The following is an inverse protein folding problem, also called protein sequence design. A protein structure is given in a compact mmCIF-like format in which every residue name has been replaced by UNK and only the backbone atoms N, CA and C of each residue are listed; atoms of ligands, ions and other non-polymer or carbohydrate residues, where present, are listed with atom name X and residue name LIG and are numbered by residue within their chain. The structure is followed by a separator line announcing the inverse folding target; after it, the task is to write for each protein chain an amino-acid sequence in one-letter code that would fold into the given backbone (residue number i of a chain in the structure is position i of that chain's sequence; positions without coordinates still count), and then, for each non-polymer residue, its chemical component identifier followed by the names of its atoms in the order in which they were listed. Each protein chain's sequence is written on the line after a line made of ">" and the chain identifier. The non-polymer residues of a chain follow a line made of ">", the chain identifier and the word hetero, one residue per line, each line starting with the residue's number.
data_IF_395785903651
#
_entry.id   IF_395785903651
#
_cell.length_a   1.000
_cell.length_b   1.000
_cell.length_c   1.000
_cell.angle_alpha   90.00
_cell.angle_beta   90.00
_cell.angle_gamma   90.00
#
_symmetry.space_group_name_H-M   'P 1'
#
loop_
_entity.id
_entity.type
_entity.pdbx_description
1 polymer ?
#
# COMPACT_ATOMS: atom_id res chain seq x y z
N UNK A 1 -26.03 3.11 -5.02
CA UNK A 1 -25.10 2.74 -4.52
C UNK A 1 -23.68 2.74 -5.11
N UNK A 2 -23.07 3.28 -4.51
CA UNK A 2 -21.58 3.71 -4.85
C UNK A 2 -20.68 2.47 -5.35
N UNK A 3 -19.32 3.03 -5.80
CA UNK A 3 -19.11 1.48 -6.39
C UNK A 3 -17.43 2.67 -6.36
N UNK A 4 -16.42 2.04 -5.79
CA UNK A 4 -15.10 2.42 -5.30
C UNK A 4 -13.97 1.56 -5.81
N UNK A 5 -13.35 1.59 -6.56
CA UNK A 5 -12.45 0.73 -7.21
C UNK A 5 -10.77 1.22 -6.70
N UNK A 6 -9.72 0.48 -5.84
CA UNK A 6 -8.75 1.09 -5.22
C UNK A 6 -7.92 -0.01 -6.44
N UNK A 7 -6.60 0.86 -6.98
CA UNK A 7 -5.56 0.12 -7.80
C UNK A 7 -4.21 -0.32 -7.41
N UNK A 8 -4.22 -1.58 -7.93
CA UNK A 8 -2.87 -2.05 -7.11
C UNK A 8 -2.36 -3.20 -7.42
N UNK A 9 -1.55 -3.80 -7.29
CA UNK A 9 -0.97 -5.32 -8.35
C UNK A 9 -0.96 -6.36 -6.83
N UNK A 10 -1.31 -7.65 -7.66
CA UNK A 10 -1.96 -8.47 -7.03
C UNK A 10 -0.63 -9.57 -6.50
N UNK A 11 0.31 -9.60 -5.27
CA UNK A 11 1.37 -10.37 -5.13
C UNK A 11 1.78 -10.11 -3.85
N UNK A 12 2.26 -11.10 -2.61
CA UNK A 12 3.11 -10.56 -1.48
C UNK A 12 4.03 -9.19 -1.94
N UNK A 13 4.97 -9.54 -3.12
CA UNK A 13 5.64 -8.66 -3.47
C UNK A 13 5.32 -6.96 -3.90
N UNK A 14 4.09 -6.85 -3.90
CA UNK A 14 3.64 -5.31 -3.98
C UNK A 14 2.43 -5.31 -2.64
N UNK A 15 2.72 -5.95 -2.02
CA UNK A 15 2.05 -5.29 -0.47
C UNK A 15 2.24 -4.23 0.21
N UNK A 16 1.91 -2.90 0.03
CA UNK A 16 2.50 -1.65 1.07
C UNK A 16 3.33 -1.12 -0.36
N UNK A 17 3.65 -1.43 -1.60
CA UNK A 17 4.64 -0.39 -2.44
C UNK A 17 3.61 1.31 -2.19
N UNK A 18 3.83 1.98 -2.98
CA UNK A 18 3.42 3.16 -3.67
C UNK A 18 2.22 3.03 -4.26
N UNK A 19 2.66 1.90 -5.25
CA UNK A 19 1.55 1.70 -6.48
C UNK A 19 0.12 0.81 -6.18
N UNK A 20 0.53 0.87 -4.86
CA UNK A 20 -1.11 -0.18 -3.80
C UNK A 20 -1.70 0.45 -2.72
N UNK A 21 -1.39 1.76 -2.85
CA UNK A 21 -2.10 2.69 -1.79
C UNK A 21 -3.70 2.89 -2.26
N UNK A 22 -4.33 2.67 -3.55
CA UNK A 22 -5.50 2.21 -3.93
C UNK A 22 -5.92 1.36 -3.16
N UNK A 23 -5.22 0.06 -2.80
CA UNK A 23 -5.64 -0.91 -2.32
C UNK A 23 -5.63 -1.05 -0.43
N UNK A 24 -4.92 -0.31 -0.17
CA UNK A 24 -4.49 0.49 1.43
C UNK A 24 -5.70 1.39 1.74
N UNK A 25 -6.21 2.32 0.75
CA UNK A 25 -7.83 2.70 1.53
C UNK A 25 -8.55 1.58 1.35
N UNK A 26 -8.71 1.08 0.43
CA UNK A 26 -9.95 -0.34 0.50
C UNK A 26 -9.58 -0.88 1.53
N UNK A 27 -8.37 -1.56 2.15
CA UNK A 27 -8.32 -2.30 3.18
C UNK A 27 -8.86 -1.48 4.67
N UNK A 28 -8.10 -0.22 4.54
CA UNK A 28 -8.97 0.86 5.67
C UNK A 28 -10.19 1.04 5.68
N UNK A 29 -10.97 1.09 4.65
CA UNK A 29 -12.48 1.35 4.20
C UNK A 29 -13.33 0.01 5.08
N UNK A 30 -12.82 -1.08 4.40
CA UNK A 30 -13.27 -2.31 5.46
C UNK A 30 -12.98 -2.75 6.42
N UNK A 31 -12.11 -2.09 7.10
CA UNK A 31 -11.43 -2.48 8.57
C UNK A 31 -12.62 -1.30 9.14
N UNK A 32 -12.82 -0.56 9.15
CA UNK A 32 -13.91 0.72 9.39
C UNK A 32 -15.19 0.15 9.29
N UNK A 33 -15.33 -0.32 8.58
CA UNK A 33 -17.06 -0.71 8.26
C UNK A 33 -17.27 -2.48 8.86
N UNK A 34 -16.04 -2.63 9.53
CA UNK A 34 -16.32 -4.07 9.76
C UNK A 34 -15.74 -5.42 8.57
N UNK A 35 -15.62 -4.92 7.95
CA UNK A 35 -15.72 -5.99 6.79
C UNK A 35 -14.74 -6.72 6.59
N UNK A 36 -13.78 -6.93 7.42
CA UNK A 36 -12.47 -7.78 7.27
C UNK A 36 -13.08 -9.19 7.06
N UNK A 37 -12.21 -10.18 6.05
CA UNK A 37 -12.61 -11.79 5.44
C UNK A 37 -13.54 -11.37 5.08
N UNK A 38 -14.77 -10.50 5.05
CA UNK A 38 -16.22 -10.94 4.30
C UNK A 38 -16.22 -10.91 2.64
N UNK A 39 -14.70 -10.49 1.92
CA UNK A 39 -14.50 -10.16 0.62
C UNK A 39 -14.51 -11.69 -0.13
N UNK A 40 -14.98 -11.47 -1.28
CA UNK A 40 -15.23 -12.54 -2.33
C UNK A 40 -14.45 -12.12 -3.83
N UNK A 41 -13.71 -12.97 -4.02
CA UNK A 41 -13.43 -12.96 -5.77
C UNK A 41 -14.11 -13.30 -6.48
N UNK A 42 -14.36 -12.28 -7.47
CA UNK A 42 -15.28 -12.10 -8.77
C UNK A 42 -14.68 -10.96 -9.91
N UNK A 43 -14.99 -11.42 -11.02
CA UNK A 43 -14.98 -10.60 -12.21
C UNK A 43 -13.36 -10.03 -12.15
N UNK A 44 -12.59 -11.12 -11.64
CA UNK A 44 -11.15 -10.54 -11.78
C UNK A 44 -10.66 -9.60 -10.73
N UNK A 45 -11.82 -9.58 -9.28
CA UNK A 45 -11.56 -8.65 -8.87
C UNK A 45 -11.60 -8.95 -7.11
N UNK A 46 -10.88 -8.82 -6.06
CA UNK A 46 -11.68 -8.95 -4.96
C UNK A 46 -12.74 -7.75 -4.64
N UNK A 47 -13.42 -8.36 -3.98
CA UNK A 47 -14.55 -7.21 -3.71
C UNK A 47 -15.40 -7.61 -2.36
N UNK A 48 -15.97 -6.39 -1.64
CA UNK A 48 -16.60 -6.14 -0.26
C UNK A 48 -17.44 -5.59 -0.42
N UNK A 49 -18.66 -5.06 0.57
CA UNK A 49 -19.80 -4.09 -0.03
C UNK A 49 -20.87 -4.64 1.16
N UNK A 50 -21.22 -3.47 1.36
CA UNK A 50 -22.73 -3.63 2.36
C UNK A 50 -23.01 -1.63 2.74
N UNK A 51 -23.67 -1.63 3.68
CA UNK A 51 -24.48 -0.43 4.77
C UNK A 51 -22.99 0.10 5.31
N UNK A 52 -22.66 0.73 5.11
CA UNK A 52 -21.58 1.83 5.93
C UNK A 52 -21.92 2.93 6.42
N UNK A 53 -22.38 3.83 7.34
CA UNK A 53 -23.03 4.89 7.56
C UNK A 53 -24.44 5.49 7.03
N UNK A 54 -25.05 4.49 6.64
CA UNK A 54 -26.25 5.22 5.97
C UNK A 54 -26.06 5.26 4.17
N UNK A 55 -25.13 4.86 4.27
CA UNK A 55 -24.44 4.45 2.15
C UNK A 55 -24.39 2.88 2.39
N UNK A 56 -24.80 3.04 0.79
CA UNK A 56 -24.34 1.07 0.53
C UNK A 56 -23.46 1.72 -0.69
N UNK A 57 -22.11 0.84 -0.04
CA UNK A 57 -20.92 0.76 -0.74
C UNK A 57 -20.81 -0.50 -1.35
N UNK A 58 -19.40 -0.31 -2.49
CA UNK A 58 -19.10 -1.49 -3.20
C UNK A 58 -17.70 -1.47 -2.80
N UNK A 59 -16.67 -1.98 -2.14
CA UNK A 59 -15.67 -1.64 -2.36
C UNK A 59 -14.85 -2.80 -3.52
N UNK A 60 -13.51 -2.39 -4.75
CA UNK A 60 -13.25 -3.17 -5.38
C UNK A 60 -11.46 -3.04 -5.22
N UNK A 61 -10.97 -4.20 -5.33
CA UNK A 61 -9.81 -4.55 -5.75
C UNK A 61 -9.37 -5.52 -6.96
N UNK A 62 -9.29 -4.90 -8.32
CA UNK A 62 -8.84 -5.20 -9.24
C UNK A 62 -7.43 -6.25 -9.30
N UNK A 63 -7.80 -8.11 -9.31
CA UNK A 63 -6.54 -8.93 -9.04
C UNK A 63 -5.75 -9.30 -10.42
N UNK A 64 -6.17 -8.34 -11.47
CA UNK A 64 -5.22 -8.02 -12.59
C UNK A 64 -4.18 -7.60 -12.22
N UNK A 65 -2.63 -7.75 -12.91
CA UNK A 65 -2.06 -6.51 -12.94
C UNK A 65 -2.36 -5.39 -13.15
N UNK A 66 -1.69 -3.99 -12.86
CA UNK A 66 -2.13 -2.68 -13.13
C UNK A 66 -2.36 -2.05 -14.35
N UNK A 67 -1.64 -2.77 -15.28
CA UNK A 67 -2.08 -2.54 -16.77
C UNK A 67 -3.19 -3.12 -17.37
N UNK A 68 -3.48 -3.87 -16.73
CA UNK A 68 -5.42 -4.66 -17.07
C UNK A 68 -6.31 -4.50 -16.42
N UNK A 69 -6.04 -3.24 -15.23
CA UNK A 69 -6.99 -2.89 -14.19
C UNK A 69 -8.26 -2.74 -14.86
N UNK A 70 -8.29 -2.31 -16.12
CA UNK A 70 -9.61 -2.10 -17.02
C UNK A 70 -10.70 -2.78 -16.96
N UNK A 71 -9.81 -4.13 -17.43
CA UNK A 71 -10.67 -5.75 -17.78
C UNK A 71 -11.46 -5.94 -16.73
N UNK A 72 -11.04 -6.06 -15.49
CA UNK A 72 -11.82 -6.75 -14.11
C UNK A 72 -12.93 -5.43 -13.85
N UNK A 73 -12.26 -3.75 -13.94
CA UNK A 73 -13.24 -2.62 -13.93
C UNK A 73 -14.54 -2.89 -14.95
N UNK A 74 -14.46 -3.20 -16.03
CA UNK A 74 -15.75 -3.20 -16.88
C UNK A 74 -16.33 -4.34 -16.23
N UNK A 75 -15.92 -5.42 -16.47
CA UNK A 75 -16.67 -6.78 -15.86
C UNK A 75 -17.65 -6.28 -14.35
N UNK A 76 -16.66 -5.65 -13.24
CA UNK A 76 -17.68 -5.14 -11.95
C UNK A 76 -18.58 -3.98 -12.76
N UNK A 77 -18.54 -3.40 -13.65
CA UNK A 77 -19.40 -2.65 -14.22
C UNK A 77 -20.72 -2.67 -14.75
N UNK A 78 -20.20 -4.07 -15.80
CA UNK A 78 -21.01 -4.60 -16.32
C UNK A 78 -22.48 -5.78 -15.46
N UNK A 79 -21.90 -6.10 -14.41
CA UNK A 79 -22.33 -6.41 -13.32
C UNK A 79 -23.22 -5.67 -12.51
N UNK A 80 -22.64 -4.60 -11.73
CA UNK A 80 -22.98 -3.54 -10.90
C UNK A 80 -24.22 -2.56 -11.41
N UNK A 81 -23.87 -2.37 -12.77
CA UNK A 81 -25.21 -1.81 -13.35
C UNK A 81 -25.10 0.12 -12.52
N UNK A 82 -23.81 0.27 -12.23
CA UNK A 82 -23.98 1.48 -11.73
C UNK A 82 -23.32 2.64 -12.63
N UNK A 83 -23.52 4.15 -12.59
CA UNK A 83 -23.78 5.26 -13.94
C UNK A 83 -22.14 5.02 -13.07
N UNK A 84 -21.73 5.61 -14.30
CA UNK A 84 -20.36 6.54 -14.21
C UNK A 84 -20.16 7.65 -12.84
N UNK A 85 -20.77 8.01 -12.65
CA UNK A 85 -21.04 9.81 -11.32
C UNK A 85 -21.12 8.49 -10.10
N UNK A 86 -21.43 7.17 -10.20
CA UNK A 86 -21.37 6.37 -8.85
C UNK A 86 -19.83 5.58 -9.21
N UNK A 87 -18.82 6.08 -9.39
CA UNK A 87 -17.83 5.68 -9.35
C UNK A 87 -16.55 6.57 -9.09
N UNK A 88 -15.97 5.75 -8.37
CA UNK A 88 -14.91 6.24 -7.89
C UNK A 88 -13.49 5.63 -8.04
N UNK A 89 -12.60 6.21 -9.04
CA UNK A 89 -10.96 5.34 -9.01
C UNK A 89 -9.77 5.82 -8.10
N UNK A 90 -9.86 5.46 -6.86
CA UNK A 90 -8.69 5.29 -6.07
C UNK A 90 -7.30 5.02 -7.05
N UNK A 91 -6.30 6.01 -6.94
CA UNK A 91 -4.93 5.66 -7.69
C UNK A 91 -4.02 6.36 -7.06
N UNK A 92 -2.68 6.15 -7.07
CA UNK A 92 -1.51 6.87 -6.60
C UNK A 92 -1.31 7.92 -7.75
N UNK A 93 -0.33 8.84 -7.10
CA UNK A 93 -0.15 10.08 -8.13
C UNK A 93 1.49 10.82 -7.89
N UNK A 94 2.51 10.46 -8.30
CA UNK A 94 3.97 10.64 -8.27
C UNK A 94 4.11 12.19 -8.44
N UNK A 95 3.38 12.75 -9.44
CA UNK A 95 3.41 14.46 -9.08
C UNK A 95 2.77 15.28 -8.12
N UNK A 96 2.03 14.35 -7.64
CA UNK A 96 1.60 15.37 -6.06
C UNK A 96 2.64 14.87 -5.23
N UNK A 97 2.66 15.31 -4.18
CA UNK A 97 3.55 15.50 -2.71
C UNK A 97 3.17 14.66 -2.15
N UNK A 98 3.63 14.22 -1.21
CA UNK A 98 3.28 12.53 -0.24
C UNK A 98 2.29 13.03 0.39
N UNK A 99 1.10 12.19 0.98
CA UNK A 99 0.29 12.77 1.54
C UNK A 99 -0.90 14.12 0.54
N UNK A 100 -0.66 14.32 -0.51
CA UNK A 100 -1.73 15.35 -0.69
C UNK A 100 -3.19 14.71 -1.30
N UNK A 101 -4.11 14.50 -1.10
CA UNK A 101 -5.10 14.10 -1.77
C UNK A 101 -5.71 14.96 -2.74
N UNK A 102 -6.30 14.61 -3.46
CA UNK A 102 -7.06 15.17 -5.04
C UNK A 102 -8.20 14.54 -6.09
N UNK A 103 -9.20 14.78 -5.29
CA UNK A 103 -10.19 14.72 -6.27
C UNK A 103 -10.93 15.48 -7.59
N UNK A 104 -11.27 14.34 -8.41
CA UNK A 104 -10.95 14.79 -10.35
C UNK A 104 -12.08 13.96 -10.35
N UNK A 105 -13.35 15.04 -11.52
CA UNK A 105 -15.00 14.40 -12.04
C UNK A 105 -13.98 13.68 -12.87
N UNK A 106 -13.49 14.14 -13.58
CA UNK A 106 -13.27 13.55 -14.92
C UNK A 106 -11.35 13.94 -15.45
N UNK A 107 -10.41 13.37 -16.67
CA UNK A 107 -9.25 13.78 -16.94
C UNK A 107 -8.83 12.92 -17.40
N UNK A 108 -7.34 13.15 -18.24
CA UNK A 108 -6.06 11.99 -18.63
C UNK A 108 -5.81 10.70 -17.70
N UNK A 109 -5.08 9.69 -18.03
CA UNK A 109 -4.57 8.92 -16.97
C UNK A 109 -3.80 9.90 -16.23
N UNK A 110 -2.79 10.16 -17.07
CA UNK A 110 -1.97 11.08 -16.23
C UNK A 110 -0.50 10.47 -16.06
N UNK A 111 0.18 9.41 -16.98
CA UNK A 111 0.90 8.99 -17.12
C UNK A 111 0.45 6.84 -16.27
N UNK A 112 -0.46 7.15 -15.57
CA UNK A 112 -0.79 6.42 -14.68
C UNK A 112 -1.48 4.79 -15.48
N UNK A 113 -0.50 3.52 -15.45
CA UNK A 113 -1.28 2.94 -16.69
C UNK A 113 -2.60 2.13 -16.40
N UNK A 114 -2.76 2.12 -14.95
CA UNK A 114 -4.08 1.42 -14.21
C UNK A 114 -5.52 2.17 -15.02
N UNK A 115 -5.30 3.58 -15.27
CA UNK A 115 -5.88 4.71 -15.41
C UNK A 115 -6.15 4.53 -16.78
N UNK A 116 -4.64 4.50 -17.31
CA UNK A 116 -4.61 4.53 -18.84
C UNK A 116 -6.07 3.07 -19.62
N UNK A 117 -5.68 2.28 -18.66
CA UNK A 117 -6.17 0.66 -18.96
C UNK A 117 -8.15 0.65 -18.46
N UNK A 118 -8.30 1.68 -17.93
CA UNK A 118 -9.57 1.55 -17.46
C UNK A 118 -10.26 2.78 -18.28
N UNK A 119 -9.80 3.83 -18.97
CA UNK A 119 -10.14 4.52 -19.75
C UNK A 119 -10.32 3.84 -21.29
N UNK A 120 -9.23 3.32 -21.65
CA UNK A 120 -9.45 2.75 -22.70
C UNK A 120 -10.51 1.07 -22.84
N UNK A 121 -10.94 0.98 -21.96
CA UNK A 121 -12.00 -0.60 -21.61
C UNK A 121 -13.47 0.22 -21.36
N UNK A 122 -13.30 1.25 -20.82
CA UNK A 122 -14.62 2.25 -20.95
C UNK A 122 -14.52 2.98 -21.95
N UNK A 123 -13.85 3.26 -22.73
CA UNK A 123 -14.05 4.72 -23.76
C UNK A 123 -14.19 5.94 -23.45
N UNK A 124 -14.07 6.30 -22.20
CA UNK A 124 -14.11 7.20 -21.66
C UNK A 124 -13.21 7.90 -20.06
N UNK A 125 -12.87 9.21 -20.49
CA UNK A 125 -11.90 9.84 -19.16
C UNK A 125 -13.53 10.29 -17.96
N UNK A 126 -15.16 10.04 -18.14
CA UNK A 126 -15.62 11.01 -17.38
C UNK A 126 -16.09 10.13 -16.31
N UNK A 127 -15.21 9.76 -15.17
CA UNK A 127 -15.06 8.92 -14.09
C UNK A 127 -14.99 9.77 -13.20
N UNK A 128 -15.23 9.67 -11.70
CA UNK A 128 -14.63 10.32 -10.55
C UNK A 128 -13.15 9.58 -10.42
N UNK A 129 -12.27 10.39 -9.66
CA UNK A 129 -10.79 9.36 -9.67
C UNK A 129 -10.57 10.69 -8.38
N UNK A 130 -10.10 9.74 -6.79
CA UNK A 130 -9.21 9.94 -5.65
C UNK A 130 -7.67 9.75 -6.28
N UNK A 131 -7.13 11.08 -6.38
CA UNK A 131 -5.32 10.57 -6.70
C UNK A 131 -4.40 10.85 -5.13
N UNK A 132 -3.73 10.01 -5.08
CA UNK A 132 -3.26 10.06 -3.70
C UNK A 132 -1.73 10.34 -4.27
N UNK A 133 -1.09 11.61 -3.96
CA UNK A 133 0.49 11.98 -3.84
C UNK A 133 1.66 10.70 -3.23
N UNK A 134 1.81 10.40 -3.89
CA UNK A 134 3.22 10.21 -3.51
C UNK A 134 4.60 10.07 -3.59
N UNK A 135 4.87 11.51 -3.78
CA UNK A 135 5.79 12.12 -3.88
C UNK A 135 6.68 12.04 -5.09
N UNK A 136 7.62 12.55 -5.64
CA UNK A 136 8.19 13.16 -7.34
C UNK A 136 9.30 11.57 -6.88
N UNK A 137 9.72 10.65 -8.21
CA UNK A 137 10.72 10.02 -8.11
C UNK A 137 12.04 10.57 -8.00
N UNK A 138 12.48 10.15 -7.06
CA UNK A 138 14.23 10.45 -7.20
C UNK A 138 15.16 10.42 -8.66
N UNK A 139 14.38 9.39 -8.86
CA UNK A 139 14.93 8.13 -10.26
C UNK A 139 14.04 7.86 -11.22
N UNK A 140 13.38 6.94 -11.45
CA UNK A 140 12.69 6.20 -12.53
C UNK A 140 11.33 5.94 -11.38
N UNK A 141 10.28 6.36 -12.41
CA UNK A 141 8.93 6.89 -12.05
C UNK A 141 8.57 5.17 -11.98
N UNK A 142 9.24 3.75 -12.55
CA UNK A 142 8.30 3.07 -12.02
C UNK A 142 9.06 2.32 -10.52
N UNK A 143 10.39 2.20 -10.89
CA UNK A 143 11.18 1.93 -9.54
C UNK A 143 10.11 2.35 -8.13
N UNK A 144 10.00 3.71 -8.49
CA UNK A 144 9.42 4.71 -7.21
C UNK A 144 7.81 3.92 -6.87
N UNK A 145 7.10 3.86 -7.85
CA UNK A 145 6.03 3.03 -7.61
C UNK A 145 5.84 1.76 -6.78
N UNK A 146 7.16 1.01 -7.30
CA UNK A 146 6.97 -0.41 -6.84
C UNK A 146 7.82 -0.61 -5.67
N UNK A 147 8.39 0.63 -5.17
CA UNK A 147 8.83 0.32 -3.77
C UNK A 147 8.13 0.65 -2.65
N UNK A 148 8.41 0.86 -1.24
CA UNK A 148 7.79 0.96 -0.27
C UNK A 148 7.75 2.00 0.48
N UNK A 149 7.17 2.49 0.99
CA UNK A 149 7.18 4.17 1.59
C UNK A 149 8.15 3.95 2.65
N UNK A 150 8.98 5.48 2.80
CA UNK A 150 9.89 5.16 3.47
C UNK A 150 9.28 5.39 4.90
N UNK A 151 10.75 5.39 5.41
CA UNK A 151 10.02 5.63 7.50
C UNK A 151 9.26 6.38 7.86
N UNK A 152 9.41 7.76 7.13
CA UNK A 152 8.66 9.01 7.39
C UNK A 152 7.41 9.35 7.23
N UNK A 153 6.92 8.64 5.72
CA UNK A 153 6.02 8.51 5.21
C UNK A 153 5.34 7.28 5.68
N UNK A 154 5.64 6.30 6.22
CA UNK A 154 5.11 4.89 6.82
C UNK A 154 4.33 5.71 8.72
N UNK A 155 5.39 6.19 8.70
CA UNK A 155 4.84 6.92 10.04
C UNK A 155 3.19 7.69 10.10
N UNK A 156 3.54 8.38 9.07
CA UNK A 156 2.00 9.17 8.60
C UNK A 156 1.26 8.55 7.58
N UNK A 157 1.30 7.19 7.25
CA UNK A 157 0.43 6.62 6.48
C UNK A 157 -0.88 5.98 6.66
N UNK A 158 -0.89 5.88 7.86
CA UNK A 158 -2.57 5.80 8.75
C UNK A 158 -3.13 6.94 8.76
N UNK A 159 -2.79 7.99 8.99
CA UNK A 159 -3.37 9.44 8.67
C UNK A 159 -4.02 9.76 7.49
N UNK A 160 -2.76 9.39 6.54
CA UNK A 160 -3.19 9.45 5.39
C UNK A 160 -4.47 8.69 4.40
N UNK A 161 -4.54 7.31 4.93
CA UNK A 161 -5.10 6.55 4.83
C UNK A 161 -6.91 6.56 5.62
N UNK A 162 -6.77 7.46 6.46
CA UNK A 162 -8.04 7.82 7.24
C UNK A 162 -8.40 9.08 6.79
N UNK A 163 -7.46 9.84 5.69
CA UNK A 163 -8.58 11.20 5.47
C UNK A 163 -9.04 10.63 4.31
N UNK A 164 -8.03 9.73 3.47
CA UNK A 164 -8.41 9.24 2.05
C UNK A 164 -9.87 8.39 2.27
N UNK A 165 -9.98 7.65 2.98
CA UNK A 165 -11.41 7.20 3.44
C UNK A 165 -12.18 7.97 3.93
N UNK A 166 -11.98 9.37 4.65
CA UNK A 166 -13.08 9.81 5.33
C UNK A 166 -13.12 10.64 3.43
N UNK A 167 -12.04 11.49 2.85
CA UNK A 167 -12.82 12.00 1.59
C UNK A 167 -13.37 10.58 1.12
N UNK A 168 -13.35 9.66 0.60
CA UNK A 168 -14.08 8.62 0.00
C UNK A 168 -15.79 8.65 0.32
N UNK A 169 -15.90 8.48 2.10
CA UNK A 169 -17.20 8.77 2.28
C UNK A 169 -17.62 10.33 1.91
N UNK A 170 -17.22 11.20 2.29
CA UNK A 170 -18.03 12.18 1.76
C UNK A 170 -17.88 12.39 -0.04
N UNK A 171 -17.25 11.63 -0.54
CA UNK A 171 -17.41 11.57 -2.56
C UNK A 171 -18.79 11.06 -2.55
N UNK A 172 -18.55 9.77 -1.75
CA UNK A 172 -20.18 9.16 -1.62
C UNK A 172 -21.38 9.71 -1.58
N UNK A 173 -21.41 10.73 -0.21
CA UNK A 173 -22.79 11.04 -0.09
C UNK A 173 -22.90 11.92 -0.41
N UNK A 174 -21.58 12.91 -0.40
CA UNK A 174 -22.06 14.64 -1.34
C UNK A 174 -21.57 14.84 -2.73
N UNK A 175 -21.05 13.90 -3.62
CA UNK A 175 -19.99 14.45 -5.06
C UNK A 175 -18.79 14.97 -4.83
N UNK A 176 -18.34 14.67 -6.36
CA UNK A 176 -17.25 15.00 -6.44
C UNK A 176 -16.85 16.26 -5.80
N UNK A 177 -17.82 17.45 -6.34
CA UNK A 177 -17.45 19.00 -6.31
C UNK A 177 -17.11 18.98 -4.79
N UNK A 178 -18.34 18.92 -3.63
CA UNK A 178 -18.38 19.00 -2.11
C UNK A 178 -16.59 18.18 -1.99
N UNK A 179 -16.32 16.80 -2.00
CA UNK A 179 -15.55 16.23 -1.37
C UNK A 179 -14.23 16.80 -1.75
N UNK A 180 -14.25 17.40 -3.31
CA UNK A 180 -12.49 18.37 -3.52
C UNK A 180 -12.35 19.46 -3.18
N UNK A 181 -13.73 20.24 -2.60
CA UNK A 181 -13.31 21.72 -1.34
C UNK A 181 -12.97 21.59 -0.20
N UNK A 182 -13.50 20.12 0.27
CA UNK A 182 -13.17 19.30 1.45
C UNK A 182 -11.73 19.07 1.86
N UNK A 183 -11.43 18.19 0.87
CA UNK A 183 -10.32 17.42 0.55
C UNK A 183 -8.90 17.89 0.07
N UNK A 184 -9.35 18.35 -1.04
CA UNK A 184 -7.71 18.75 -2.04
C UNK A 184 -7.27 19.75 -1.55
N UNK A 185 -7.75 20.77 -0.08
CA UNK A 185 -7.13 21.36 1.04
C UNK A 185 -6.13 20.95 2.01
N UNK A 186 -6.83 19.35 2.26
CA UNK A 186 -5.95 18.59 3.50
C UNK A 186 -4.64 18.71 3.13
N UNK A 187 -3.98 19.02 4.73
CA UNK A 187 -2.61 19.16 4.58
C UNK A 187 -2.01 17.74 5.80
N UNK A 188 -1.12 16.57 4.88
CA UNK A 188 -0.86 15.78 6.41
C UNK A 188 0.29 15.85 7.18
N UNK A 189 0.09 15.84 8.54
CA UNK A 189 0.76 16.05 9.21
C UNK A 189 2.42 16.17 9.13
N UNK A 190 3.00 16.88 9.29
CA UNK A 190 4.92 16.31 9.27
C UNK A 190 5.07 15.76 9.90
N UNK A 191 5.69 14.39 9.35
CA UNK A 191 6.54 13.62 10.62
C UNK A 191 7.35 14.05 11.47
N UNK A 192 7.04 13.50 12.68
CA UNK A 192 7.60 14.00 14.06
C UNK A 192 9.35 13.53 13.81
N UNK A 193 10.03 13.97 14.11
CA UNK A 193 11.90 13.98 13.81
C UNK A 193 12.34 13.70 14.59
N UNK A 194 11.46 13.51 16.27
CA UNK A 194 12.29 13.13 17.43
C UNK A 194 11.76 11.61 17.31
N UNK A 195 11.11 10.79 16.73
CA UNK A 195 10.77 9.77 16.78
C UNK A 195 11.01 8.80 15.38
N UNK A 196 12.16 10.01 13.86
CA UNK A 196 12.31 9.53 13.24
C UNK A 196 13.79 9.37 13.39
N UNK A 197 14.53 10.25 14.33
CA UNK A 197 15.86 9.70 14.88
C UNK A 197 16.21 8.29 15.61
N UNK A 198 15.61 7.48 15.51
CA UNK A 198 15.61 6.34 16.76
C UNK A 198 15.96 5.34 15.72
N UNK A 199 17.15 5.46 14.90
CA UNK A 199 18.06 4.35 14.02
C UNK A 199 18.98 4.33 14.57
N UNK A 200 19.14 3.90 15.84
CA UNK A 200 20.87 3.51 16.85
C UNK A 200 20.81 3.81 18.16
N UNK A 201 19.45 4.29 18.88
CA UNK A 201 19.75 4.31 20.51
C UNK A 201 19.06 2.73 20.78
N UNK A 202 19.91 1.96 21.44
CA UNK A 202 19.65 0.48 21.87
C UNK A 202 19.73 0.64 23.49
N UNK A 203 18.48 0.92 24.13
CA UNK A 203 18.79 0.82 25.61
C UNK A 203 18.68 -0.22 26.16
N UNK A 204 19.45 -0.60 26.98
CA UNK A 204 19.94 -1.78 27.75
C UNK A 204 20.40 -3.29 27.58
N UNK A 205 21.33 -3.69 28.58
CA UNK A 205 21.61 -5.04 28.01
C UNK A 205 20.36 -6.39 27.94
N UNK A 206 20.69 -7.26 26.71
CA UNK A 206 19.72 -8.33 26.44
C UNK A 206 19.28 -8.98 27.68
N UNK A 207 18.47 -10.18 27.51
CA UNK A 207 17.71 -10.83 28.64
C UNK A 207 18.53 -12.57 28.24
N UNK A 208 18.15 -13.42 29.32
CA UNK A 208 19.40 -14.47 28.86
C UNK A 208 18.45 -15.56 27.84
N UNK A 209 17.38 -14.86 27.59
CA UNK A 209 16.75 -15.49 26.52
C UNK A 209 17.18 -14.84 24.74
N UNK A 210 18.43 -13.73 25.16
CA UNK A 210 18.41 -12.97 23.80
C UNK A 210 17.17 -12.15 22.91
N UNK A 211 16.10 -11.69 23.86
CA UNK A 211 14.84 -11.00 23.82
C UNK A 211 15.17 -9.61 24.19
N UNK A 212 14.90 -8.61 23.47
CA UNK A 212 14.85 -7.14 24.15
C UNK A 212 13.54 -6.65 23.65
N UNK A 213 13.10 -6.04 24.90
CA UNK A 213 11.93 -5.33 25.21
C UNK A 213 12.33 -3.68 24.11
N UNK A 214 11.85 -3.44 23.42
CA UNK A 214 11.87 -1.77 22.96
C UNK A 214 10.17 -1.13 23.20
N UNK A 215 10.62 0.38 23.58
CA UNK A 215 9.22 0.58 23.44
C UNK A 215 8.19 0.46 22.72
N UNK A 216 9.22 0.11 21.05
CA UNK A 216 8.07 -0.18 20.42
C UNK A 216 7.72 -1.75 19.66
N UNK A 217 7.92 -2.68 21.02
CA UNK A 217 7.42 -4.10 21.15
C UNK A 217 8.13 -4.87 21.05
N UNK A 218 8.28 -6.07 20.48
CA UNK A 218 8.88 -7.56 21.22
C UNK A 218 10.03 -7.75 19.56
N UNK A 219 11.14 -7.63 19.81
CA UNK A 219 11.98 -8.35 18.82
C UNK A 219 13.18 -9.09 19.23
N UNK A 220 13.08 -9.91 18.37
CA UNK A 220 14.23 -11.30 18.36
C UNK A 220 15.31 -10.99 17.98
N UNK A 221 16.70 -11.19 18.19
CA UNK A 221 17.78 -10.94 17.78
C UNK A 221 18.50 -12.20 17.03
N UNK A 222 17.75 -12.51 15.43
CA UNK A 222 18.78 -13.06 15.29
C UNK A 222 20.50 -12.86 15.46
N UNK A 223 21.13 -13.80 15.50
CA UNK A 223 22.58 -13.86 15.53
C UNK A 223 23.34 -13.75 14.28
N UNK A 224 23.88 -12.60 14.27
CA UNK A 224 25.11 -12.22 13.16
C UNK A 224 25.33 -13.48 12.61
N UNK A 225 25.01 -14.15 10.92
CA UNK A 225 25.95 -14.49 10.25
C UNK A 225 27.47 -14.18 10.61
N UNK A 226 28.24 -15.02 11.08
CA UNK A 226 29.70 -14.96 11.33
C UNK A 226 30.15 -14.59 9.97
N UNK A 227 31.35 -13.91 9.47
CA UNK A 227 31.84 -13.50 8.57
C UNK A 227 33.25 -14.70 8.35
N UNK A 228 32.65 -15.64 7.19
CA UNK A 228 34.16 -16.18 7.24
C UNK A 228 35.44 -14.89 6.84
N UNK A 229 36.27 -15.26 7.74
CA UNK A 229 37.54 -14.84 7.45
C UNK A 229 38.75 -15.66 8.76
N UNK A 230 39.63 -16.54 8.51
CA UNK A 230 40.76 -17.13 8.91
C UNK A 230 40.99 -18.36 10.09
N UNK A 231 40.79 -19.39 9.84
CA UNK A 231 41.68 -20.02 10.23
C UNK A 231 42.17 -21.25 8.86
N UNK A 232 43.41 -20.59 8.58
CA UNK A 232 43.95 -21.90 7.78
C UNK A 232 44.79 -22.85 8.82
N UNK A 233 44.32 -24.00 8.93
CA UNK A 233 45.14 -25.24 9.44
C UNK A 233 46.23 -25.01 10.57
N UNK A 234 46.09 -25.09 11.54
CA UNK A 234 46.74 -26.01 12.25
C UNK A 234 45.21 -27.56 12.40
N UNK A 235 46.55 -28.49 12.53
CA UNK A 235 45.43 -29.45 13.09
C UNK A 235 45.31 -30.53 11.92
N UNK A 236 45.37 -31.42 10.87
CA UNK A 236 44.59 -32.56 10.31
C UNK A 236 46.27 -33.48 10.46
N UNK A 237 46.35 -34.27 11.91
CA UNK A 237 46.64 -35.71 11.45
C UNK A 237 47.22 -36.17 12.61
N UNK A 238 46.71 -36.50 13.76
CA UNK A 238 47.28 -37.62 14.66
C UNK A 238 46.53 -38.94 14.67
N UNK A 239 47.10 -40.01 13.92
CA UNK A 239 47.27 -41.74 13.52
C UNK A 239 48.16 -41.79 12.97
N UNK A 240 48.75 -43.00 13.57
CA UNK A 240 48.71 -44.14 14.17
C UNK A 240 50.42 -44.22 14.83
N UNK A 241 50.13 -45.06 15.93
CA UNK A 241 51.38 -45.64 16.69
C UNK A 241 52.08 -47.17 15.63
N UNK A 242 53.74 -47.10 15.43
CA UNK A 242 54.35 -47.85 15.02
C UNK A 242 55.77 -48.02 15.76
N UNK A 243 55.88 -49.32 16.50
CA UNK A 243 56.47 -49.50 17.35
C UNK A 243 58.36 -48.96 16.92
N UNK A 244 59.50 -49.43 18.10
CA UNK A 244 60.88 -49.27 17.81
C UNK A 244 61.55 -50.48 17.72
N UNK A 245 62.16 -50.63 16.92
CA UNK A 245 63.54 -51.58 16.10
C UNK A 245 64.36 -50.99 15.61
N UNK A 246 65.67 -51.03 16.11
CA UNK A 246 66.91 -51.39 15.21
C UNK A 246 67.72 -49.54 15.62
#
# INVERSE_FOLDING_TARGET
>A
MKVIIGLGNPGSQYAGTRHNVGWLVMDRLAERAGWDGRGRQRDSSHIVGGRYRGLDLTLVKPLTYMNDSGLAVRKVMAREHAPLSDILVVADDFALPFGKLRFREAGSHGGHNGLRSIIDELGTEKFGRLRIGIGDPIHDARDHVLSKFAPDEVQRLDELLDAAADGVEAWARDGTSKASNRFNTFQLREADADRLAAAGEVDGPPDKDGIRRTKTGWRRVLPAKHGAADTRAAEQRGSVPGDPDA
#
